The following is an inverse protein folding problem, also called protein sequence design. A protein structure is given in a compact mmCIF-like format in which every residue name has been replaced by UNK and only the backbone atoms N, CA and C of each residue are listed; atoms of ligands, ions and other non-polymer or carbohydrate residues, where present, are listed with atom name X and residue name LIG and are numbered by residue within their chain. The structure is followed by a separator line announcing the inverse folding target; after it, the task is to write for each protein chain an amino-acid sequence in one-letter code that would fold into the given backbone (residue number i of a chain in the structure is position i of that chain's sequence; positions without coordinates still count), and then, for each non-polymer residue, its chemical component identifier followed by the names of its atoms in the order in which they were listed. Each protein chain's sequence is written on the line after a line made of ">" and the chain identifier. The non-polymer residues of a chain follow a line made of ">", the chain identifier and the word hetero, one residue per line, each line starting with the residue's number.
data_IF_723806405509
#
_entry.id   IF_723806405509
#
_cell.length_a   1.000
_cell.length_b   1.000
_cell.length_c   1.000
_cell.angle_alpha   90.00
_cell.angle_beta   90.00
_cell.angle_gamma   90.00
#
_symmetry.space_group_name_H-M   'P 1'
#
loop_
_entity.id
_entity.type
_entity.pdbx_description
1 polymer ?
#
# COMPACT_ATOMS: atom_id res chain seq x y z
N UNK A 1 -9.87 -9.36 11.62
CA UNK A 1 -9.40 -10.36 10.64
C UNK A 1 -9.00 -9.33 9.67
N UNK A 2 -9.79 -8.29 9.20
CA UNK A 2 -9.53 -7.43 8.25
C UNK A 2 -8.05 -6.38 8.29
N UNK A 3 -8.75 -5.64 9.39
CA UNK A 3 -7.37 -5.25 10.09
C UNK A 3 -5.70 -6.31 10.40
N UNK A 4 -6.08 -7.04 10.97
CA UNK A 4 -4.75 -8.59 10.88
C UNK A 4 -3.80 -8.42 9.40
N UNK A 5 -5.09 -8.28 8.36
CA UNK A 5 -4.36 -8.43 7.01
C UNK A 5 -3.92 -7.35 6.73
N UNK A 6 -4.58 -5.69 6.87
CA UNK A 6 -4.00 -4.87 6.69
C UNK A 6 -2.48 -4.88 7.08
N UNK A 7 -2.72 -5.43 8.80
CA UNK A 7 -1.27 -5.30 9.23
C UNK A 7 -0.02 -6.20 8.51
N UNK A 8 -0.38 -7.20 8.53
CA UNK A 8 0.40 -8.31 8.05
C UNK A 8 0.91 -7.17 5.97
N UNK A 9 0.12 -7.07 5.38
CA UNK A 9 0.53 -6.43 4.13
C UNK A 9 1.51 -4.95 4.92
N UNK A 10 1.17 -4.25 5.47
CA UNK A 10 1.84 -3.24 5.97
C UNK A 10 2.97 -3.29 6.44
N UNK A 11 3.35 -4.81 7.24
CA UNK A 11 4.84 -5.20 7.61
C UNK A 11 5.43 -5.73 6.32
N UNK A 12 4.71 -6.56 5.36
CA UNK A 12 5.72 -7.07 4.41
C UNK A 12 5.93 -5.81 3.70
N UNK A 13 5.34 -4.97 3.39
CA UNK A 13 5.82 -4.14 2.80
C UNK A 13 7.30 -3.39 3.12
N UNK A 14 7.24 -3.18 4.28
CA UNK A 14 8.73 -3.01 5.31
C UNK A 14 9.63 -4.01 5.20
N UNK A 15 9.48 -5.60 4.87
CA UNK A 15 10.32 -6.20 5.33
C UNK A 15 10.67 -7.41 4.06
N UNK A 16 9.81 -7.04 3.18
CA UNK A 16 10.15 -8.01 1.96
C UNK A 16 10.34 -7.24 1.11
N UNK A 17 11.33 -7.27 0.36
CA UNK A 17 11.90 -6.28 -0.94
C UNK A 17 11.45 -7.14 -2.46
N UNK A 18 10.80 -8.12 -2.64
CA UNK A 18 10.63 -8.79 -3.82
C UNK A 18 8.73 -8.47 -3.71
N UNK A 19 8.56 -8.46 -2.98
CA UNK A 19 6.64 -7.97 -2.59
C UNK A 19 7.11 -6.46 -3.18
N UNK A 20 8.10 -5.14 -2.99
CA UNK A 20 8.07 -4.12 -2.86
C UNK A 20 8.32 -3.84 -4.12
N UNK A 21 9.42 -4.73 -5.03
CA UNK A 21 9.88 -5.05 -6.55
C UNK A 21 8.60 -5.26 -7.32
N UNK A 22 7.83 -6.35 -6.87
CA UNK A 22 6.71 -6.59 -7.61
C UNK A 22 5.35 -5.62 -7.60
N UNK A 23 5.33 -4.99 -6.66
CA UNK A 23 4.50 -3.17 -6.61
C UNK A 23 5.31 -2.00 -7.41
N UNK A 24 6.64 -2.59 -7.42
CA UNK A 24 7.20 -1.09 -8.13
C UNK A 24 6.74 -1.25 -9.66
N UNK A 25 6.86 -2.95 -9.91
CA UNK A 25 6.26 -3.66 -11.78
C UNK A 25 5.64 -2.96 -12.18
N UNK A 26 4.28 -2.47 -11.15
CA UNK A 26 3.05 -2.40 -11.60
C UNK A 26 2.69 -1.12 -12.53
N UNK A 27 2.03 -1.01 -13.02
CA UNK A 27 1.51 0.09 -14.14
C UNK A 27 0.16 -0.01 -14.65
N UNK A 28 -0.83 -0.67 -13.73
CA UNK A 28 -2.21 -0.54 -13.49
C UNK A 28 -2.84 -1.05 -12.26
N UNK A 29 -3.62 -0.48 -11.77
CA UNK A 29 -4.42 -0.79 -10.32
C UNK A 29 -4.72 -2.26 -10.36
N UNK A 30 -5.27 -3.02 -11.54
CA UNK A 30 -5.54 -4.45 -11.48
C UNK A 30 -4.68 -5.08 -11.67
N UNK A 31 -3.57 -4.48 -11.78
CA UNK A 31 -2.57 -6.09 -11.44
C UNK A 31 -1.94 -5.73 -10.11
N UNK A 32 -2.04 -4.71 -9.05
CA UNK A 32 -2.12 -4.94 -7.50
C UNK A 32 -3.33 -5.59 -7.02
N UNK A 33 -4.37 -5.49 -7.91
CA UNK A 33 -5.54 -6.27 -6.94
C UNK A 33 -5.09 -8.32 -7.67
N UNK A 34 -4.72 -7.83 -8.47
CA UNK A 34 -4.12 -9.52 -9.33
C UNK A 34 -2.98 -9.85 -7.97
N UNK A 35 -1.99 -9.07 -7.67
CA UNK A 35 -0.68 -9.16 -6.40
C UNK A 35 -1.52 -9.47 -5.09
N UNK A 36 -2.51 -8.55 -4.75
CA UNK A 36 -3.53 -8.99 -3.35
C UNK A 36 -4.35 -10.13 -3.52
N UNK A 37 -4.67 -10.42 -4.28
CA UNK A 37 -5.78 -11.65 -4.81
C UNK A 37 -5.25 -13.21 -4.71
N UNK A 38 -3.92 -12.88 -5.12
CA UNK A 38 -2.73 -14.16 -5.10
C UNK A 38 -2.37 -14.53 -4.00
N UNK A 39 -1.94 -13.33 -3.18
CA UNK A 39 -1.30 -13.28 -1.67
C UNK A 39 -2.43 -13.38 -0.76
N UNK A 40 -3.93 -13.30 -1.23
CA UNK A 40 -5.01 -13.25 -0.14
C UNK A 40 -4.90 -12.48 0.76
N UNK A 41 -4.42 -10.91 0.61
CA UNK A 41 -4.93 -9.84 0.97
C UNK A 41 -6.15 -9.68 0.69
N UNK A 42 -7.11 -8.95 1.30
CA UNK A 42 -9.17 -8.44 1.57
C UNK A 42 -8.82 -7.80 3.06
N UNK A 43 -8.59 -5.95 2.45
CA UNK A 43 -9.11 -5.41 3.51
C UNK A 43 -9.58 -3.99 2.82
N UNK A 44 -10.35 -3.10 3.34
CA UNK A 44 -11.06 -1.84 3.30
C UNK A 44 -9.90 -0.65 3.36
N UNK A 45 -10.38 0.09 2.43
CA UNK A 45 -9.80 1.66 3.34
C UNK A 45 -9.58 2.21 4.31
N UNK A 46 -10.68 1.53 4.97
CA UNK A 46 -10.98 2.38 6.23
C UNK A 46 -9.48 1.44 7.56
N UNK A 47 -9.40 -0.02 7.29
CA UNK A 47 -8.96 -1.22 7.92
C UNK A 47 -7.61 -0.61 7.46
N UNK A 48 -6.88 -0.21 6.41
CA UNK A 48 -5.76 0.32 5.88
C UNK A 48 -5.48 1.62 6.72
N UNK A 49 -6.06 2.52 6.38
CA UNK A 49 -6.08 3.67 7.13
C UNK A 49 -6.09 3.22 8.79
N UNK A 50 -6.60 2.63 10.12
CA UNK A 50 -6.85 2.71 10.86
C UNK A 50 -4.72 1.99 11.16
N UNK A 51 -5.09 0.79 10.71
CA UNK A 51 -3.15 0.43 10.54
C UNK A 51 -2.03 1.06 10.66
N UNK A 52 -2.33 1.98 9.23
CA UNK A 52 -1.31 2.88 8.86
C UNK A 52 -1.25 3.88 10.14
N UNK A 53 -2.65 4.39 10.74
CA UNK A 53 -2.25 5.25 11.55
C UNK A 53 -2.35 5.20 12.99
N UNK A 54 -2.20 3.95 13.41
CA UNK A 54 -1.25 2.75 14.52
C UNK A 54 0.34 2.63 14.55
N UNK A 55 0.91 2.64 13.28
CA UNK A 55 2.29 2.66 12.78
C UNK A 55 2.75 4.24 12.85
N UNK A 56 1.61 4.60 12.55
CA UNK A 56 2.83 6.56 12.86
C UNK A 56 2.45 7.26 14.14
N UNK A 57 1.62 6.45 14.79
CA UNK A 57 1.37 6.95 16.00
C UNK A 57 -0.05 7.95 16.51
N UNK A 58 -0.72 8.26 15.40
CA UNK A 58 -1.82 9.56 15.29
C UNK A 58 -2.87 8.85 14.09
N UNK A 59 -3.83 9.32 14.46
CA UNK A 59 -5.48 9.12 13.30
C UNK A 59 -4.54 9.55 12.57
N UNK A 60 -4.69 9.07 11.17
CA UNK A 60 -4.69 9.64 9.87
C UNK A 60 -5.47 10.62 9.77
N UNK A 61 -5.60 11.64 8.77
CA UNK A 61 -6.45 12.56 8.33
C UNK A 61 -6.42 12.33 6.73
N UNK A 62 -7.62 13.11 6.31
CA UNK A 62 -8.19 12.64 4.97
C UNK A 62 -6.98 12.84 4.08
N UNK A 63 -6.58 11.82 3.29
CA UNK A 63 -5.36 12.56 2.45
C UNK A 63 -4.05 11.91 2.47
N UNK A 64 -4.09 11.89 4.29
CA UNK A 64 -2.62 11.77 4.65
C UNK A 64 -1.95 10.57 4.62
N UNK A 65 -3.17 9.16 4.56
CA UNK A 65 -2.43 7.85 3.76
C UNK A 65 -1.62 7.84 2.18
N UNK A 66 -2.54 8.75 1.70
CA UNK A 66 -2.11 8.57 0.18
C UNK A 66 -0.52 9.25 0.22
N UNK A 67 -0.39 10.30 1.09
CA UNK A 67 0.80 11.10 1.43
C UNK A 67 2.00 9.93 2.23
N UNK A 68 1.59 9.35 2.76
CA UNK A 68 2.43 8.44 3.28
C UNK A 68 2.91 7.17 2.61
N UNK A 69 1.91 6.70 2.35
CA UNK A 69 2.20 5.58 0.89
C UNK A 69 3.26 5.89 0.41
N UNK A 70 2.97 7.28 -0.52
CA UNK A 70 3.81 7.66 -1.79
C UNK A 70 5.22 8.13 -1.11
N UNK A 71 5.40 8.69 0.18
CA UNK A 71 6.10 9.02 0.69
C UNK A 71 7.59 7.24 1.04
N UNK A 72 7.02 6.21 1.20
CA UNK A 72 6.98 5.83 1.78
C UNK A 72 7.72 4.78 0.66
N UNK A 73 6.78 5.09 -0.96
CA UNK A 73 7.18 4.53 -2.37
C UNK A 73 8.36 5.49 -2.80
N UNK A 74 8.35 6.61 -2.74
CA UNK A 74 9.42 7.39 -3.26
C UNK A 74 10.83 7.19 -2.77
N UNK A 75 10.74 7.16 -0.97
CA UNK A 75 12.02 6.68 -0.31
C UNK A 75 12.10 5.40 -0.99
N UNK A 76 10.83 4.32 -0.99
CA UNK A 76 12.00 3.00 -1.36
C UNK A 76 11.65 2.71 -2.77
N UNK A 77 11.39 3.00 -3.44
CA UNK A 77 11.34 3.08 -4.87
C UNK A 77 12.34 4.27 -6.23
N UNK A 78 13.18 4.82 -5.40
CA UNK A 78 13.96 6.07 -5.48
C UNK A 78 14.42 5.16 -6.73
N UNK A 79 14.92 3.50 -6.80
CA UNK A 79 15.51 2.85 -8.08
C UNK A 79 14.56 2.62 -9.36
N UNK A 80 13.75 3.21 -9.68
CA UNK A 80 13.74 3.78 -11.43
C UNK A 80 11.79 3.15 -11.74
N UNK A 81 10.89 4.04 -11.31
CA UNK A 81 10.10 3.69 -11.47
C UNK A 81 8.67 4.55 -11.07
N UNK A 82 8.57 5.96 -11.50
CA UNK A 82 7.93 7.22 -10.21
C UNK A 82 6.37 7.07 -10.79
N UNK A 83 5.95 6.36 -12.02
CA UNK A 83 4.55 5.92 -12.16
C UNK A 83 4.08 5.18 -11.08
N UNK A 84 4.77 4.23 -10.76
CA UNK A 84 4.04 3.13 -9.61
C UNK A 84 3.68 3.67 -8.44
N UNK A 85 4.28 5.14 -8.18
CA UNK A 85 2.96 5.92 -6.92
C UNK A 85 1.89 6.32 -7.21
N UNK A 86 1.78 6.23 -8.59
CA UNK A 86 0.73 7.35 -8.91
C UNK A 86 -0.53 5.69 -8.87
N UNK A 87 -0.04 4.77 -9.45
CA UNK A 87 -1.07 3.76 -9.34
C UNK A 87 -1.56 3.30 -8.38
N UNK A 88 -0.55 2.94 -7.45
CA UNK A 88 -0.94 2.43 -6.00
C UNK A 88 -1.97 3.27 -5.36
N UNK A 89 -1.38 5.04 -5.62
CA UNK A 89 -2.28 5.73 -4.70
C UNK A 89 -3.73 6.08 -5.23
N UNK A 90 -3.83 5.41 -6.45
CA UNK A 90 -4.68 5.35 -7.70
C UNK A 90 -5.58 3.91 -7.13
N UNK A 91 -4.92 2.79 -6.37
CA UNK A 91 -5.54 1.98 -6.06
C UNK A 91 -6.26 2.08 -4.54
N UNK A 92 -5.22 2.69 -3.79
CA UNK A 92 -6.03 3.00 -2.60
C UNK A 92 -7.36 3.83 -2.63
N UNK A 93 -7.25 4.87 -3.42
CA UNK A 93 -8.53 5.33 -3.56
C UNK A 93 -9.73 4.84 -4.30
N UNK A 94 -9.66 3.68 -4.68
CA UNK A 94 -10.40 2.67 -4.97
C UNK A 94 -10.82 1.37 -4.30
N UNK A 95 -10.10 1.37 -3.36
CA UNK A 95 -10.51 0.45 -2.15
C UNK A 95 -11.96 1.01 -1.73
N UNK A 96 -12.25 -0.16 -1.01
CA UNK A 96 -13.88 -0.23 -0.58
C UNK A 96 -14.04 0.36 0.23
#
# INVERSE_FOLDING_TARGET
>A
MSAEIARAFCVRMMTDEDFRAALAGVRETAEIDKIMADEKYSFTKDDLNKVVGEVVGHKLEEGELEKLVCGFYEEQMASGNPDACKVVVEWIRNLK
#
